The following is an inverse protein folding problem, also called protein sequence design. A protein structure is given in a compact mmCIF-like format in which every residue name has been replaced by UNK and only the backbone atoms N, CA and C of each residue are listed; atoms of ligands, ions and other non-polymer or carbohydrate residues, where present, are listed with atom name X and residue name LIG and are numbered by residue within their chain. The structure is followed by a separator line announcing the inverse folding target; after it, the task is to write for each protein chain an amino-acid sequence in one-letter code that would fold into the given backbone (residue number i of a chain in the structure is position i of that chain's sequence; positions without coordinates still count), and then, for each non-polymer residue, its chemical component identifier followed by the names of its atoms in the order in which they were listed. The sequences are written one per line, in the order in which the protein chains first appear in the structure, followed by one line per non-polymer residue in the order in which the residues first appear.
data_IF_020856092084
#
_entry.id   IF_020856092084
#
_cell.length_a   1.000
_cell.length_b   1.000
_cell.length_c   1.000
_cell.angle_alpha   90.00
_cell.angle_beta   90.00
_cell.angle_gamma   90.00
#
_symmetry.space_group_name_H-M   'P 1'
#
loop_
_entity.id
_entity.type
_entity.pdbx_description
1 polymer ?
#
# COMPACT_ATOMS: atom_id res chain seq x y z
N UNK A 1 -8.82 -6.47 15.11
CA UNK A 1 -7.41 -6.91 15.17
C UNK A 1 -7.48 -8.03 13.65
N UNK A 2 -6.26 -7.95 12.36
CA UNK A 2 -6.00 -8.40 11.55
C UNK A 2 -6.02 -10.02 11.97
N UNK A 3 -6.47 -11.04 11.36
CA UNK A 3 -5.96 -12.55 11.44
C UNK A 3 -5.60 -13.78 10.84
N UNK A 4 -4.62 -14.30 10.87
CA UNK A 4 -3.26 -14.59 9.62
C UNK A 4 -4.87 -16.23 9.78
N UNK A 5 -5.44 -15.98 8.90
CA UNK A 5 -6.10 -17.26 7.80
C UNK A 5 -5.65 -18.65 7.61
N UNK A 6 -4.26 -18.02 6.99
CA UNK A 6 -3.76 -19.44 5.95
C UNK A 6 -2.15 -18.90 5.74
N UNK A 7 -0.68 -19.74 5.88
CA UNK A 7 0.19 -19.26 5.68
C UNK A 7 0.18 -20.41 4.24
N UNK A 8 0.89 -20.10 3.74
CA UNK A 8 1.54 -20.78 2.43
C UNK A 8 3.16 -20.65 1.96
N UNK A 9 3.59 -21.46 2.45
CA UNK A 9 5.24 -20.94 2.87
C UNK A 9 5.86 -21.78 1.55
N UNK A 10 4.94 -22.49 0.34
CA UNK A 10 6.04 -23.22 -0.73
C UNK A 10 5.99 -21.83 -1.71
N UNK A 11 4.32 -21.09 -1.57
CA UNK A 11 4.57 -19.98 -2.07
C UNK A 11 4.73 -18.31 -2.28
N UNK A 12 4.99 -18.22 -0.58
CA UNK A 12 5.03 -17.40 0.37
C UNK A 12 4.18 -16.36 0.45
N UNK A 13 2.62 -17.06 -0.08
CA UNK A 13 1.64 -16.63 0.64
C UNK A 13 0.97 -16.48 1.74
N UNK A 14 0.74 -15.29 2.37
CA UNK A 14 -0.38 -15.26 3.50
C UNK A 14 -1.78 -14.68 3.18
N UNK A 15 -2.57 -15.55 3.45
CA UNK A 15 -4.32 -15.20 3.84
C UNK A 15 -4.54 -14.49 5.06
N UNK A 16 -4.87 -12.68 4.78
CA UNK A 16 -5.34 -12.59 6.11
C UNK A 16 -6.93 -12.03 6.25
N UNK A 17 -7.55 -12.12 7.44
CA UNK A 17 -8.99 -11.54 7.70
C UNK A 17 -8.71 -10.03 7.72
N UNK A 18 -9.59 -9.51 7.56
CA UNK A 18 -9.93 -8.16 8.10
C UNK A 18 -11.28 -7.35 7.96
N UNK A 19 -11.54 -7.33 9.18
CA UNK A 19 -12.92 -6.03 9.08
C UNK A 19 -12.79 -4.82 7.94
N UNK A 20 -13.56 -4.91 7.08
CA UNK A 20 -13.89 -3.54 6.41
C UNK A 20 -13.36 -2.03 7.22
N UNK A 21 -13.37 -1.54 8.20
CA UNK A 21 -12.91 -0.64 9.18
C UNK A 21 -11.31 -0.94 8.91
N UNK A 22 -10.30 -2.31 9.48
CA UNK A 22 -9.52 -2.50 8.92
C UNK A 22 -8.55 -1.99 7.35
N UNK A 23 -9.77 -2.38 6.59
CA UNK A 23 -9.01 -2.09 5.01
C UNK A 23 -9.18 -0.56 4.96
N UNK A 24 -10.10 -0.39 5.10
CA UNK A 24 -10.36 1.27 5.39
C UNK A 24 -9.10 2.12 6.17
N UNK A 25 -8.45 1.34 6.80
CA UNK A 25 -7.53 1.87 7.91
C UNK A 25 -5.98 1.80 7.07
N UNK A 26 -6.18 0.91 6.31
CA UNK A 26 -4.91 0.52 5.09
C UNK A 26 -4.98 1.00 4.41
N UNK A 27 -5.79 1.12 3.17
CA UNK A 27 -6.11 2.46 2.36
C UNK A 27 -5.66 3.84 2.35
N UNK A 28 -5.86 4.44 3.90
CA UNK A 28 -5.71 5.41 4.57
C UNK A 28 -4.45 5.38 4.66
N UNK A 29 -3.90 4.80 5.47
CA UNK A 29 -2.09 4.60 5.47
C UNK A 29 -1.27 4.58 4.27
N UNK A 30 -1.90 4.04 3.54
CA UNK A 30 -0.84 3.42 1.69
C UNK A 30 -0.87 5.03 1.51
N UNK A 31 -2.10 5.74 1.23
CA UNK A 31 -2.35 6.97 1.41
C UNK A 31 -1.43 8.34 1.28
N UNK A 32 -1.47 8.01 3.05
CA UNK A 32 -0.94 8.94 3.82
C UNK A 32 1.05 8.90 3.05
N UNK A 33 1.38 7.14 3.05
CA UNK A 33 3.07 7.35 2.48
C UNK A 33 2.88 7.67 1.89
N UNK A 34 2.12 8.00 0.33
CA UNK A 34 1.99 8.32 -1.16
C UNK A 34 2.66 9.84 -0.83
N UNK A 35 1.73 10.07 -0.17
CA UNK A 35 1.83 12.17 -0.07
C UNK A 35 3.17 12.69 0.38
N UNK A 36 3.52 11.81 1.83
CA UNK A 36 5.02 12.07 1.95
C UNK A 36 5.69 11.35 1.41
N UNK A 37 5.96 10.78 0.10
CA UNK A 37 6.99 10.36 -0.53
C UNK A 37 7.04 11.60 -1.74
N UNK A 38 5.56 11.52 -2.23
CA UNK A 38 5.34 13.20 -3.04
C UNK A 38 6.07 14.25 -2.65
N UNK A 39 5.52 14.66 -1.45
CA UNK A 39 6.47 15.89 -0.93
C UNK A 39 7.75 15.67 -0.90
N UNK A 40 8.34 14.65 -0.21
CA UNK A 40 10.06 14.83 -0.42
C UNK A 40 10.75 14.60 -1.41
N UNK A 41 9.81 14.45 -2.58
CA UNK A 41 10.29 14.48 -4.28
C UNK A 41 10.39 15.64 -4.30
N UNK A 42 9.39 16.71 -4.25
CA UNK A 42 9.42 18.78 -4.24
C UNK A 42 10.26 19.01 -3.40
N UNK A 43 10.55 18.66 -2.78
CA UNK A 43 11.55 19.54 -1.38
C UNK A 43 13.28 18.88 -1.77
N UNK A 44 13.48 17.55 -2.72
CA UNK A 44 14.54 17.06 -3.31
C UNK A 44 14.64 17.54 -4.26
N UNK A 45 14.78 18.44 -5.11
CA UNK A 45 15.20 18.60 -6.71
C UNK A 45 16.73 18.77 -6.68
N UNK A 46 17.13 18.11 -7.54
CA UNK A 46 16.69 16.79 -8.43
C UNK A 46 16.83 15.83 -7.45
N UNK A 47 15.70 15.55 -7.73
CA UNK A 47 15.19 13.58 -7.20
C UNK A 47 15.60 12.92 -8.18
N UNK A 48 16.20 11.74 -7.16
CA UNK A 48 16.58 10.60 -7.64
C UNK A 48 15.71 9.57 -8.12
N UNK A 49 16.03 8.82 -9.46
CA UNK A 49 15.43 7.60 -10.01
C UNK A 49 14.73 6.90 -9.20
N UNK A 50 15.30 6.42 -8.07
CA UNK A 50 14.67 5.55 -7.41
C UNK A 50 13.81 6.25 -6.19
N UNK A 51 13.52 7.40 -5.55
CA UNK A 51 13.07 8.10 -5.17
C UNK A 51 11.96 8.21 -6.03
N UNK A 52 11.33 8.46 -7.50
CA UNK A 52 10.22 8.02 -8.07
C UNK A 52 9.66 6.84 -8.44
N UNK A 53 10.59 5.95 -8.12
CA UNK A 53 10.34 4.47 -8.53
C UNK A 53 9.56 4.27 -6.98
N UNK A 54 10.13 4.92 -6.37
CA UNK A 54 9.72 4.80 -4.83
C UNK A 54 8.08 5.39 -4.61
N UNK A 55 7.71 6.15 -4.88
CA UNK A 55 6.72 6.92 -5.12
C UNK A 55 5.53 6.11 -6.05
N UNK A 56 5.72 5.53 -7.32
CA UNK A 56 5.26 4.84 -7.95
C UNK A 56 4.66 3.09 -7.69
N UNK A 57 5.73 2.42 -6.91
CA UNK A 57 5.17 1.28 -5.93
C UNK A 57 3.76 1.87 -4.80
N UNK A 58 4.15 2.82 -4.56
CA UNK A 58 2.91 3.22 -3.38
C UNK A 58 1.88 3.96 -4.09
N UNK A 59 1.86 4.17 -5.28
CA UNK A 59 0.60 4.46 -5.67
C UNK A 59 0.10 3.17 -6.77
N UNK A 60 0.78 2.20 -6.73
CA UNK A 60 0.10 1.07 -7.54
C UNK A 60 -0.56 0.21 -6.62
N UNK A 61 0.54 0.02 -5.39
CA UNK A 61 -0.28 -0.04 -3.81
C UNK A 61 -1.84 0.05 -3.44
N UNK A 62 -1.94 1.71 -3.55
CA UNK A 62 -3.11 2.00 -3.42
C UNK A 62 -3.90 1.57 -4.21
N UNK A 63 -4.13 1.75 -5.28
CA UNK A 63 -4.55 1.46 -6.77
C UNK A 63 -4.99 0.01 -6.66
N UNK A 64 -4.06 -1.30 -6.37
CA UNK A 64 -4.38 -2.62 -5.95
C UNK A 64 -5.83 -3.06 -5.04
N UNK A 65 -4.76 -2.18 -3.95
CA UNK A 65 -5.91 -2.37 -2.62
C UNK A 65 -7.26 -1.67 -2.45
N UNK A 66 -7.51 -0.70 -3.38
CA UNK A 66 -8.88 -0.06 -3.98
C UNK A 66 -9.78 -0.76 -4.84
N UNK A 67 -8.78 -1.39 -5.62
CA UNK A 67 -9.47 -2.63 -6.35
C UNK A 67 -10.40 -3.24 -5.32
N UNK A 68 -9.49 -4.10 -4.89
CA UNK A 68 -9.77 -5.08 -3.48
C UNK A 68 -10.90 -4.66 -3.04
N UNK A 69 -11.32 -3.33 -2.67
CA UNK A 69 -12.51 -2.54 -1.38
C UNK A 69 -13.63 -2.11 -2.59
N UNK A 70 -13.57 -2.32 -4.19
CA UNK A 70 -14.77 -2.07 -4.97
C UNK A 70 -14.94 -3.29 -5.51
N UNK A 71 -13.85 -4.00 -5.03
CA UNK A 71 -14.80 -5.85 -5.79
C UNK A 71 -16.19 -6.00 -4.75
N UNK A 72 -17.14 -5.76 -5.27
CA UNK A 72 -18.23 -5.92 -4.81
C UNK A 72 -19.38 -6.33 -5.68
#
# INVERSE_FOLDING_TARGET
MPKIVKMNKEYGILTIELSKSELVDLINSVECMTEREQRKLLENIPSTEEDRARLDRYKALQEDIRKIFEYR
#
